data_IF_326635078617
#
_entry.id   IF_326635078617
#
_cell.length_a   1.000
_cell.length_b   1.000
_cell.length_c   1.000
_cell.angle_alpha   90.00
_cell.angle_beta   90.00
_cell.angle_gamma   90.00
#
_symmetry.space_group_name_H-M   'P 1'
#
loop_
_entity.id
_entity.type
_entity.pdbx_description
1 polymer ?
#
# COMPACT_ATOMS: atom_id res chain seq x y z
N UNK A 1 -19.49 -14.57 79.60
CA UNK A 1 -19.00 -15.58 78.63
C UNK A 1 -18.53 -14.89 77.33
N UNK A 2 -17.27 -15.61 77.02
CA UNK A 2 -16.63 -15.12 76.07
C UNK A 2 -15.59 -14.20 75.50
N UNK A 3 -14.44 -14.62 76.00
CA UNK A 3 -13.38 -13.90 75.47
C UNK A 3 -12.80 -14.49 74.00
N UNK A 4 -11.79 -14.72 72.83
CA UNK A 4 -11.33 -13.47 72.91
C UNK A 4 -10.81 -13.31 71.37
N UNK A 5 -10.33 -11.97 70.65
CA UNK A 5 -9.48 -12.16 69.78
C UNK A 5 -8.40 -12.67 69.39
N UNK A 6 -7.26 -12.04 68.82
CA UNK A 6 -6.95 -11.84 67.52
C UNK A 6 -6.22 -13.03 66.58
N UNK A 7 -5.86 -12.19 65.10
CA UNK A 7 -4.24 -13.18 64.60
C UNK A 7 -3.98 -11.97 63.28
N UNK A 8 -2.75 -11.29 63.23
CA UNK A 8 -1.91 -11.16 62.50
C UNK A 8 -1.26 -11.96 62.39
N UNK A 9 -0.27 -12.37 60.82
CA UNK A 9 1.00 -12.08 60.79
C UNK A 9 0.87 -12.93 59.14
N UNK A 10 1.83 -12.02 58.10
CA UNK A 10 3.00 -11.45 57.62
C UNK A 10 3.81 -12.83 56.87
N UNK A 11 4.74 -12.20 56.27
CA UNK A 11 5.76 -12.74 55.46
C UNK A 11 5.53 -13.55 54.53
N UNK A 12 6.30 -13.34 52.96
CA UNK A 12 7.30 -13.39 52.63
C UNK A 12 7.36 -14.98 51.28
N UNK A 13 7.65 -14.97 50.38
CA UNK A 13 8.16 -16.26 49.72
C UNK A 13 7.58 -16.09 48.24
N UNK A 14 8.83 -16.27 47.63
CA UNK A 14 9.24 -15.86 45.81
C UNK A 14 9.03 -17.25 45.28
N UNK A 15 8.16 -17.18 43.78
CA UNK A 15 9.14 -18.07 42.88
C UNK A 15 7.92 -18.41 41.84
N UNK A 16 8.74 -17.93 40.69
CA UNK A 16 8.52 -18.84 39.14
C UNK A 16 6.75 -18.71 39.06
N UNK A 17 6.75 -18.11 38.25
CA UNK A 17 5.97 -18.50 37.10
C UNK A 17 6.22 -17.64 35.57
N UNK A 18 6.97 -18.67 34.66
CA UNK A 18 7.32 -18.03 33.37
C UNK A 18 6.44 -17.95 32.88
N UNK A 19 5.38 -16.90 32.81
CA UNK A 19 4.66 -16.36 31.47
C UNK A 19 5.36 -16.23 30.29
N UNK A 20 5.61 -17.35 29.49
CA UNK A 20 5.81 -16.94 28.26
C UNK A 20 5.27 -16.03 27.81
N UNK A 21 5.90 -15.02 27.06
CA UNK A 21 5.22 -13.91 26.29
C UNK A 21 5.14 -14.31 24.83
N UNK A 22 3.97 -14.62 23.97
CA UNK A 22 3.58 -15.19 23.03
C UNK A 22 4.38 -14.17 21.57
N UNK A 23 5.76 -14.00 21.09
CA UNK A 23 6.73 -13.62 20.15
C UNK A 23 5.50 -13.67 19.01
N UNK A 24 5.11 -12.46 18.38
CA UNK A 24 4.61 -12.38 17.64
C UNK A 24 4.95 -12.82 16.65
N UNK A 25 5.17 -13.94 15.81
CA UNK A 25 5.19 -14.72 14.94
C UNK A 25 4.26 -13.34 13.84
N UNK A 26 5.48 -12.48 13.34
CA UNK A 26 4.79 -11.82 11.93
C UNK A 26 4.55 -12.92 11.08
N UNK A 27 3.30 -13.13 10.35
CA UNK A 27 2.44 -14.34 9.58
C UNK A 27 3.15 -13.50 8.16
N UNK A 28 4.09 -13.87 7.91
CA UNK A 28 3.99 -13.62 6.42
C UNK A 28 2.98 -14.03 5.79
N UNK A 29 2.92 -12.96 5.14
CA UNK A 29 1.62 -13.13 3.81
C UNK A 29 2.43 -13.83 3.04
N UNK A 30 1.76 -15.23 2.91
CA UNK A 30 2.33 -15.87 1.63
C UNK A 30 1.96 -15.29 0.52
N UNK A 31 2.80 -15.16 -0.54
CA UNK A 31 2.80 -14.72 -2.00
C UNK A 31 2.67 -15.62 -2.69
N UNK A 32 1.19 -15.51 -3.38
CA UNK A 32 0.09 -16.44 -3.99
C UNK A 32 1.42 -16.66 -5.42
N UNK A 33 1.62 -17.72 -5.73
CA UNK A 33 2.53 -18.19 -7.37
C UNK A 33 1.57 -17.64 -8.61
N UNK A 34 1.90 -17.40 -9.66
CA UNK A 34 1.38 -17.21 -10.95
C UNK A 34 -0.07 -18.45 -10.97
N UNK A 35 0.72 -19.30 -10.44
CA UNK A 35 0.17 -20.93 -10.94
C UNK A 35 -1.18 -20.74 -10.00
N UNK A 36 -0.76 -20.00 -9.01
CA UNK A 36 -2.53 -19.77 -7.90
C UNK A 36 -3.39 -18.78 -8.22
N UNK A 37 -2.65 -18.13 -8.36
CA UNK A 37 -3.38 -16.50 -9.63
C UNK A 37 -4.13 -16.89 -10.26
N UNK A 38 -3.93 -17.91 -10.97
CA UNK A 38 -4.48 -18.60 -12.33
C UNK A 38 -5.71 -19.33 -12.30
N UNK A 39 -5.65 -20.24 -10.80
CA UNK A 39 -6.96 -20.99 -10.62
C UNK A 39 -7.80 -20.13 -9.42
N UNK A 40 -7.43 -19.09 -9.33
CA UNK A 40 -8.18 -18.45 -8.21
C UNK A 40 -10.18 -18.20 -9.63
N UNK A 41 -10.72 -18.38 -8.50
CA UNK A 41 -12.39 -17.96 -8.86
C UNK A 41 -12.47 -16.30 -9.18
N UNK A 42 -13.26 -15.64 -10.19
CA UNK A 42 -13.21 -13.87 -9.56
C UNK A 42 -13.26 -13.04 -8.61
N UNK A 43 -14.56 -14.27 -7.72
CA UNK A 43 -14.53 -13.43 -6.15
C UNK A 43 -13.03 -13.41 -5.41
N UNK A 44 -12.20 -14.97 -5.52
CA UNK A 44 -11.22 -14.98 -4.91
C UNK A 44 -9.72 -13.84 -5.68
N UNK A 45 -9.86 -14.08 -7.01
CA UNK A 45 -9.24 -13.60 -7.51
C UNK A 45 -9.30 -11.52 -7.01
N UNK A 46 -10.70 -11.33 -6.91
CA UNK A 46 -10.28 -9.43 -6.45
C UNK A 46 -10.15 -9.65 -5.10
N UNK A 47 -10.50 -10.34 -3.96
CA UNK A 47 -9.86 -10.28 -3.06
C UNK A 47 -8.28 -10.41 -2.27
N UNK A 48 -7.96 -11.26 -3.32
CA UNK A 48 -6.65 -11.21 -3.25
C UNK A 48 -5.91 -10.38 -3.65
N UNK A 49 -6.02 -9.95 -4.96
CA UNK A 49 -5.25 -8.46 -6.20
C UNK A 49 -6.32 -6.95 -5.85
N UNK A 50 -7.50 -7.10 -5.73
CA UNK A 50 -8.14 -5.43 -5.62
C UNK A 50 -7.18 -4.60 -4.53
N UNK A 51 -6.34 -5.04 -4.15
CA UNK A 51 -5.97 -3.46 -3.51
C UNK A 51 -4.11 -3.24 -4.15
N UNK A 52 -3.97 -3.99 -4.93
CA UNK A 52 -3.29 -3.22 -5.84
C UNK A 52 -3.55 -1.91 -6.12
N UNK A 53 -4.88 -1.80 -7.17
CA UNK A 53 -5.07 -0.59 -7.10
C UNK A 53 -5.97 0.10 -5.88
N UNK A 54 -5.88 1.66 -5.52
CA UNK A 54 -6.09 2.07 -4.76
C UNK A 54 -7.69 2.36 -4.41
N UNK A 55 -8.51 2.07 -4.31
CA UNK A 55 -9.98 2.36 -3.92
C UNK A 55 -11.06 1.50 -5.41
N UNK A 56 -9.96 0.59 -6.08
CA UNK A 56 -10.25 0.43 -7.50
C UNK A 56 -10.38 -0.87 -7.87
N UNK A 57 -10.93 -1.68 -7.28
CA UNK A 57 -10.82 -3.05 -7.10
C UNK A 57 -11.26 -3.29 -8.52
N UNK A 58 -12.40 -3.14 -8.95
CA UNK A 58 -12.56 -3.01 -10.07
C UNK A 58 -11.67 -3.14 -11.53
N UNK A 59 -10.20 -3.19 -11.76
CA UNK A 59 -9.48 -3.44 -12.30
C UNK A 59 -9.22 -4.59 -12.79
N UNK A 60 -8.68 -4.92 -11.48
CA UNK A 60 -8.65 -6.45 -11.47
C UNK A 60 -9.99 -7.64 -11.21
N UNK A 61 -11.18 -7.23 -11.08
CA UNK A 61 -12.64 -7.92 -11.49
C UNK A 61 -12.52 -7.65 -13.14
N UNK A 62 -12.11 -6.87 -13.73
CA UNK A 62 -12.37 -6.77 -15.35
C UNK A 62 -11.33 -7.84 -15.99
N UNK A 63 -9.75 -7.82 -15.18
CA UNK A 63 -8.75 -8.05 -15.91
C UNK A 63 -8.97 -9.57 -15.52
N UNK A 64 -9.54 -10.27 -14.51
CA UNK A 64 -9.59 -11.38 -14.33
C UNK A 64 -9.90 -12.55 -15.52
N UNK A 65 -10.92 -12.20 -16.78
CA UNK A 65 -11.00 -12.80 -18.10
C UNK A 65 -9.39 -13.07 -19.12
N UNK A 66 -9.18 -12.57 -18.87
CA UNK A 66 -7.25 -12.40 -19.07
C UNK A 66 -6.41 -13.67 -19.15
N UNK A 67 -6.75 -14.25 -17.88
CA UNK A 67 -6.22 -15.41 -17.72
C UNK A 67 -6.26 -16.67 -18.70
N UNK A 68 -5.47 -17.55 -18.87
CA UNK A 68 -3.63 -17.64 -17.58
C UNK A 68 -2.86 -16.66 -18.45
N UNK A 69 -2.68 -15.95 -17.13
CA UNK A 69 -1.06 -15.00 -17.03
C UNK A 69 -0.23 -16.18 -16.99
N UNK A 70 1.17 -15.92 -18.08
CA UNK A 70 2.66 -16.92 -17.84
C UNK A 70 3.27 -16.40 -17.03
N UNK A 71 3.46 -14.88 -16.64
CA UNK A 71 4.04 -14.44 -15.50
C UNK A 71 3.61 -13.26 -14.90
N UNK A 72 4.28 -12.83 -13.66
CA UNK A 72 3.49 -11.79 -12.81
C UNK A 72 4.31 -10.19 -14.36
N UNK A 73 4.48 -10.29 -14.86
CA UNK A 73 4.66 -9.64 -15.57
C UNK A 73 3.98 -9.23 -16.89
N UNK A 74 2.86 -10.54 -17.04
CA UNK A 74 2.44 -10.76 -17.72
C UNK A 74 0.56 -10.39 -17.25
N UNK A 75 0.88 -10.60 -15.62
CA UNK A 75 -0.33 -9.79 -14.93
C UNK A 75 -0.45 -8.79 -15.39
N UNK A 76 0.87 -7.93 -14.63
CA UNK A 76 1.03 -6.52 -15.13
C UNK A 76 0.28 -5.63 -15.81
N UNK A 77 0.98 -6.16 -17.34
CA UNK A 77 0.61 -5.93 -18.56
C UNK A 77 -1.31 -6.06 -19.07
N UNK A 78 -1.35 -7.13 -18.29
CA UNK A 78 -2.98 -7.12 -18.56
C UNK A 78 -4.05 -6.08 -17.46
N UNK A 79 -3.21 -5.91 -16.36
CA UNK A 79 -4.00 -4.74 -15.58
C UNK A 79 -3.75 -3.27 -15.97
N UNK A 80 -2.34 -3.67 -16.38
CA UNK A 80 -2.52 -1.97 -17.22
C UNK A 80 -3.07 -1.82 -18.46
N UNK A 81 -3.25 -2.86 -19.24
CA UNK A 81 -4.37 -2.74 -20.06
C UNK A 81 -5.77 -2.13 -19.92
N UNK A 82 -5.74 -3.18 -19.15
CA UNK A 82 -7.37 -2.36 -18.77
C UNK A 82 -7.78 -1.08 -17.42
N UNK A 83 -6.71 -0.21 -17.71
CA UNK A 83 -6.49 0.70 -17.14
C UNK A 83 -6.77 1.80 -18.68
N UNK A 84 -6.03 1.40 -19.33
CA UNK A 84 -5.87 2.61 -20.44
C UNK A 84 -7.25 1.93 -21.67
N UNK A 85 -7.36 0.94 -21.46
CA UNK A 85 -9.23 0.22 -22.16
C UNK A 85 -9.96 1.25 -21.07
N UNK A 86 -10.22 1.97 -20.15
CA UNK A 86 -11.59 2.12 -19.07
C UNK A 86 -12.35 2.90 -19.54
N UNK A 87 -11.34 3.89 -20.36
CA UNK A 87 -12.24 5.63 -20.51
C UNK A 87 -11.82 6.22 -19.66
N UNK A 88 -11.62 8.40 -19.69
CA UNK A 88 -10.78 9.04 -19.37
C UNK A 88 -11.35 9.24 -17.68
N UNK A 89 -12.91 9.41 -17.96
CA UNK A 89 -13.18 9.24 -16.59
C UNK A 89 -13.27 8.03 -15.57
N UNK A 90 -12.80 7.18 -16.07
CA UNK A 90 -12.47 5.75 -14.97
C UNK A 90 -11.13 5.93 -14.48
N UNK A 91 -10.27 6.49 -16.03
CA UNK A 91 -8.87 6.57 -15.09
C UNK A 91 -8.76 8.03 -14.20
N UNK A 92 -9.42 9.35 -14.36
CA UNK A 92 -9.61 10.29 -13.31
C UNK A 92 -10.39 9.74 -12.11
N UNK A 93 -10.71 8.77 -11.99
CA UNK A 93 -11.30 8.36 -10.81
C UNK A 93 -10.55 7.49 -9.74
N UNK A 94 -9.83 6.98 -10.84
CA UNK A 94 -8.73 6.13 -10.39
C UNK A 94 -7.22 6.81 -9.43
N UNK A 95 -7.47 8.05 -11.29
CA UNK A 95 -6.33 8.75 -10.02
C UNK A 95 -6.59 9.56 -8.93
N UNK A 96 -8.06 9.92 -8.37
CA UNK A 96 -8.62 10.96 -7.70
C UNK A 96 -8.19 9.92 -6.14
N UNK A 97 -8.66 8.72 -6.31
CA UNK A 97 -8.62 7.63 -5.31
C UNK A 97 -7.41 7.41 -4.45
N UNK A 98 -6.27 8.04 -5.18
CA UNK A 98 -4.86 8.20 -4.90
C UNK A 98 -4.88 9.04 -3.19
N UNK A 99 -4.41 8.90 -2.35
CA UNK A 99 -3.83 9.63 -1.31
C UNK A 99 -3.06 10.42 -1.38
N UNK A 100 -2.76 11.68 -1.08
CA UNK A 100 -1.54 12.64 -0.57
C UNK A 100 -0.71 12.31 -0.10
N UNK A 101 0.87 12.54 -0.83
CA UNK A 101 1.95 12.23 -0.04
C UNK A 101 1.56 13.32 1.05
N UNK A 102 1.77 12.57 2.02
CA UNK A 102 2.39 13.72 3.46
C UNK A 102 0.89 14.35 3.53
N UNK A 103 -0.05 13.61 3.43
CA UNK A 103 -1.82 14.22 3.36
C UNK A 103 -2.28 14.52 5.13
N UNK A 104 -3.34 14.75 4.72
CA UNK A 104 -4.54 14.80 6.34
C UNK A 104 -4.63 13.25 6.37
N UNK A 105 -4.96 12.40 5.32
CA UNK A 105 -5.03 10.91 5.64
C UNK A 105 -4.00 10.57 6.12
N UNK A 106 -2.75 10.84 5.70
CA UNK A 106 -1.06 10.26 5.80
C UNK A 106 -0.96 10.93 7.81
N UNK A 107 -1.29 12.12 7.88
CA UNK A 107 -1.23 12.33 9.53
C UNK A 107 -2.06 11.87 10.14
N UNK A 108 -3.00 11.44 9.88
CA UNK A 108 -4.28 11.34 10.71
C UNK A 108 -4.00 9.56 10.77
N UNK A 109 -3.03 8.92 10.36
CA UNK A 109 -2.85 7.47 10.27
C UNK A 109 -3.75 6.63 9.89
N UNK A 110 -5.02 7.56 8.81
CA UNK A 110 -6.14 6.65 7.87
C UNK A 110 -5.39 6.20 6.17
N UNK A 111 -4.16 6.10 5.88
CA UNK A 111 -4.29 5.34 4.97
C UNK A 111 -4.22 3.66 4.67
N UNK A 112 -4.64 3.66 3.60
CA UNK A 112 -4.71 2.20 3.53
C UNK A 112 -3.11 1.26 3.61
N UNK A 113 -3.53 0.59 3.80
CA UNK A 113 -2.26 -0.57 4.16
C UNK A 113 -0.86 -0.24 3.35
N UNK A 114 -1.26 -0.48 1.68
CA UNK A 114 -0.10 -0.17 0.87
C UNK A 114 0.28 0.86 1.25
N UNK A 115 -0.94 1.91 0.76
CA UNK A 115 -0.10 3.50 0.77
C UNK A 115 0.84 3.92 2.17
N UNK A 116 0.43 3.37 3.39
CA UNK A 116 1.27 3.87 4.32
C UNK A 116 2.11 2.82 4.26
N UNK A 117 3.01 1.96 3.67
CA UNK A 117 3.85 1.03 3.54
C UNK A 117 4.78 1.92 2.38
N UNK A 118 3.99 2.50 1.44
CA UNK A 118 4.90 2.96 0.05
C UNK A 118 5.28 4.75 0.69
N UNK A 119 4.51 5.28 1.33
CA UNK A 119 5.11 6.73 1.92
C UNK A 119 6.21 6.59 2.88
N UNK A 120 6.21 5.37 3.97
CA UNK A 120 7.16 4.93 4.79
C UNK A 120 8.66 5.07 3.96
N UNK A 121 8.17 3.67 2.98
CA UNK A 121 9.45 3.34 2.26
C UNK A 121 9.74 4.57 1.79
N UNK A 122 9.22 5.84 1.38
CA UNK A 122 10.03 7.03 0.96
C UNK A 122 10.43 7.72 1.78
N UNK A 123 10.69 7.73 2.99
CA UNK A 123 10.94 8.35 4.06
C UNK A 123 10.08 9.05 4.61
N UNK A 124 9.02 8.98 3.92
CA UNK A 124 7.36 9.99 4.26
C UNK A 124 6.88 9.64 6.03
N UNK A 125 7.55 8.88 6.78
CA UNK A 125 7.20 8.75 7.85
C UNK A 125 6.93 10.60 8.75
N UNK A 126 5.36 10.37 9.36
CA UNK A 126 5.07 11.78 9.56
C UNK A 126 5.92 12.35 10.87
N UNK A 127 6.22 11.28 11.32
CA UNK A 127 6.91 11.61 12.86
C UNK A 127 8.59 12.21 12.81
N UNK A 128 9.17 11.73 11.62
CA UNK A 128 10.26 12.26 10.88
C UNK A 128 10.49 13.38 10.15
N UNK A 129 9.14 14.04 9.63
CA UNK A 129 9.26 14.68 8.75
C UNK A 129 9.32 16.30 9.56
N UNK A 130 9.90 17.42 9.04
CA UNK A 130 9.92 19.01 9.69
C UNK A 130 8.62 19.76 9.44
N UNK A 131 8.26 20.54 10.04
CA UNK A 131 7.27 21.14 9.43
C UNK A 131 7.57 21.66 8.62
N UNK A 132 8.39 22.25 7.75
CA UNK A 132 9.17 22.85 6.60
C UNK A 132 8.76 21.81 5.44
N UNK A 133 9.05 20.54 5.78
CA UNK A 133 8.67 19.81 4.79
C UNK A 133 7.46 19.48 4.63
N UNK A 134 6.46 19.05 5.57
CA UNK A 134 5.22 18.89 5.07
C UNK A 134 4.72 20.47 4.83
N UNK A 135 4.47 21.62 5.48
CA UNK A 135 3.98 22.41 4.38
C UNK A 135 4.78 22.84 3.27
N UNK A 136 5.87 22.22 2.93
CA UNK A 136 6.47 22.01 1.18
C UNK A 136 5.34 20.70 0.76
N UNK A 137 5.42 19.86 1.10
CA UNK A 137 4.09 19.22 0.52
C UNK A 137 2.76 19.41 0.31
N UNK A 138 2.53 20.18 1.56
CA UNK A 138 0.94 20.70 1.59
C UNK A 138 0.83 22.09 0.44
N UNK A 139 1.78 22.48 0.45
CA UNK A 139 2.18 23.59 -1.00
C UNK A 139 1.83 23.14 -2.37
N UNK A 140 2.81 21.95 -2.51
CA UNK A 140 2.72 21.21 -3.83
C UNK A 140 1.82 20.75 -4.01
N UNK A 141 1.20 20.17 -3.15
CA UNK A 141 -0.42 18.81 -3.43
C UNK A 141 -1.49 20.13 -3.92
N UNK A 142 -1.48 21.42 -2.61
CA UNK A 142 -2.74 22.52 -2.95
C UNK A 142 -2.42 23.20 -4.90
N UNK A 143 -0.82 23.39 -5.29
CA UNK A 143 -0.99 24.14 -6.35
C UNK A 143 -1.26 22.99 -7.33
N UNK A 144 -0.95 21.70 -7.54
CA UNK A 144 -1.15 20.42 -8.06
C UNK A 144 -2.58 20.32 -8.16
N UNK A 145 -3.56 20.30 -7.41
CA UNK A 145 -5.08 20.09 -7.40
C UNK A 145 -5.44 21.35 -8.01
N UNK A 146 -4.93 22.52 -7.81
CA UNK A 146 -5.29 23.62 -8.73
C UNK A 146 -5.57 23.98 -9.66
N UNK A 147 -4.14 23.29 -10.20
CA UNK A 147 -3.65 23.27 -11.77
C UNK A 147 -4.39 21.92 -12.50
N UNK A 148 -4.62 21.10 -11.90
CA UNK A 148 -5.15 19.90 -12.64
C UNK A 148 -6.34 19.22 -12.13
N UNK A 149 -7.04 19.32 -10.74
CA UNK A 149 -8.18 18.97 -10.29
C UNK A 149 -7.99 17.16 -9.89
N UNK A 150 -6.40 16.85 -9.60
CA UNK A 150 -6.38 15.41 -9.14
C UNK A 150 -5.19 15.74 -8.65
N UNK A 151 -5.15 14.77 -7.48
CA UNK A 151 -3.92 14.31 -6.44
C UNK A 151 -2.47 14.41 -7.53
N UNK A 152 -1.35 14.86 -6.81
CA UNK A 152 0.06 14.49 -7.66
C UNK A 152 -0.21 12.95 -7.22
N UNK A 153 0.17 11.92 -8.18
CA UNK A 153 0.86 10.56 -7.78
C UNK A 153 1.92 10.05 -8.27
N UNK A 154 2.73 9.81 -7.30
CA UNK A 154 4.14 9.02 -7.63
C UNK A 154 4.47 7.78 -7.73
N UNK A 155 5.27 6.86 -7.85
CA UNK A 155 5.85 6.00 -7.18
C UNK A 155 6.58 6.32 -6.06
N UNK A 156 6.09 6.23 -4.50
CA UNK A 156 6.64 6.51 -3.34
C UNK A 156 8.01 5.85 -3.69
N UNK A 157 7.98 4.49 -3.85
CA UNK A 157 9.07 3.41 -3.21
C UNK A 157 10.73 4.03 -4.19
N UNK A 158 9.98 4.30 -5.27
CA UNK A 158 10.85 4.61 -6.76
C UNK A 158 11.32 5.74 -6.12
N UNK A 159 11.34 7.02 -5.41
CA UNK A 159 11.27 8.56 -5.15
C UNK A 159 11.62 8.60 -3.93
N UNK A 160 12.71 9.41 -3.32
CA UNK A 160 12.98 9.74 -2.05
C UNK A 160 12.41 10.99 -2.24
N UNK A 161 12.04 11.93 -1.01
CA UNK A 161 11.31 13.07 -0.54
C UNK A 161 11.98 14.29 -1.80
N UNK A 162 13.07 14.85 -1.58
CA UNK A 162 13.78 16.19 -2.74
C UNK A 162 13.56 15.56 -4.32
N UNK A 163 13.07 14.23 -4.72
CA UNK A 163 12.64 13.97 -5.96
C UNK A 163 11.37 14.42 -6.20
N UNK A 164 10.29 13.83 -5.29
CA UNK A 164 8.94 14.44 -4.90
C UNK A 164 8.48 15.84 -5.36
N UNK A 165 9.49 16.76 -4.01
CA UNK A 165 8.89 18.20 -4.06
C UNK A 165 9.92 19.01 -5.41
N UNK A 166 10.69 18.02 -6.09
CA UNK A 166 10.80 18.77 -7.29
C UNK A 166 10.11 18.44 -8.60
N UNK A 167 9.97 17.07 -8.25
CA UNK A 167 8.45 16.44 -9.25
C UNK A 167 6.94 17.35 -9.38
N UNK A 168 6.53 18.36 -7.71
CA UNK A 168 5.36 18.29 -8.14
C UNK A 168 5.97 19.74 -8.95
N UNK A 169 7.08 20.62 -8.92
CA UNK A 169 7.72 22.10 -9.62
C UNK A 169 7.88 21.65 -11.12
N UNK A 170 8.57 20.58 -11.27
CA UNK A 170 8.70 20.14 -12.87
C UNK A 170 7.37 19.54 -13.23
N UNK A 171 6.29 18.58 -12.89
CA UNK A 171 4.86 18.59 -13.34
C UNK A 171 3.57 19.71 -13.44
N UNK A 172 4.47 20.93 -13.00
CA UNK A 172 2.93 21.88 -13.07
C UNK A 172 2.91 22.41 -14.36
N UNK A 173 4.15 22.84 -15.33
CA UNK A 173 4.29 23.12 -16.63
C UNK A 173 3.57 22.02 -17.59
N UNK A 174 2.99 20.64 -17.02
CA UNK A 174 2.46 20.25 -17.95
C UNK A 174 1.26 20.57 -18.23
N UNK A 175 0.72 20.06 -19.58
CA UNK A 175 -1.09 19.90 -20.07
C UNK A 175 -1.70 19.29 -18.92
N UNK A 176 -2.94 19.48 -18.62
CA UNK A 176 -3.93 18.14 -18.12
C UNK A 176 -3.42 16.69 -18.41
N UNK A 177 -3.84 16.75 -20.13
CA UNK A 177 -3.32 15.47 -20.76
C UNK A 177 -2.70 14.63 -20.59
N UNK A 178 -1.12 15.69 -20.36
CA UNK A 178 0.21 15.00 -19.91
C UNK A 178 0.16 14.27 -18.68
N UNK A 179 -0.39 15.24 -17.85
CA UNK A 179 -0.28 14.72 -16.62
C UNK A 179 -1.34 13.70 -16.06
N UNK A 180 -2.54 13.23 -16.83
CA UNK A 180 -2.99 12.10 -16.55
C UNK A 180 -2.49 10.76 -17.09
N UNK A 181 -1.46 11.17 -18.18
CA UNK A 181 -0.79 10.28 -18.42
C UNK A 181 0.38 9.77 -17.69
N UNK A 182 0.96 10.66 -17.35
CA UNK A 182 2.11 11.30 -16.00
C UNK A 182 1.38 10.06 -14.95
N UNK A 183 0.33 10.51 -14.47
CA UNK A 183 -0.01 9.79 -13.09
C UNK A 183 -0.65 8.43 -13.32
N UNK A 184 -1.12 7.90 -14.60
CA UNK A 184 -1.51 6.75 -15.04
C UNK A 184 0.24 5.84 -15.42
N UNK A 185 1.07 6.46 -15.41
CA UNK A 185 2.42 6.03 -15.44
C UNK A 185 2.68 5.28 -14.15
N UNK A 186 2.77 6.18 -13.51
CA UNK A 186 2.91 6.14 -12.05
C UNK A 186 2.39 5.06 -11.08
N UNK A 187 0.92 5.11 -11.40
CA UNK A 187 0.52 3.98 -10.81
C UNK A 187 0.43 2.66 -11.24
N UNK A 188 1.15 2.56 -12.71
CA UNK A 188 1.31 1.30 -12.84
C UNK A 188 2.54 0.84 -12.52
N UNK A 189 3.55 2.01 -12.08
CA UNK A 189 4.93 1.06 -11.39
C UNK A 189 4.50 1.17 -9.85
N UNK A 190 3.61 1.60 -9.47
CA UNK A 190 2.94 1.02 -8.01
C UNK A 190 1.81 -0.14 -8.15
N UNK A 191 1.66 -0.04 -9.08
CA UNK A 191 0.99 -1.72 -9.11
C UNK A 191 1.98 -2.57 -9.12
N UNK A 192 3.20 -2.43 -9.92
CA UNK A 192 4.60 -2.97 -10.19
C UNK A 192 5.27 -3.83 -8.68
N UNK A 193 4.73 -2.97 -7.77
CA UNK A 193 5.54 -3.34 -6.61
C UNK A 193 4.76 -3.87 -5.51
N UNK A 194 3.76 -3.41 -5.76
CA UNK A 194 2.19 -4.11 -4.91
C UNK A 194 2.19 -5.84 -5.43
N UNK A 195 2.10 -5.92 -7.05
CA UNK A 195 2.43 -7.39 -7.35
C UNK A 195 3.37 -8.31 -6.95
N UNK A 196 4.42 -7.31 -6.59
CA UNK A 196 5.99 -8.15 -6.60
C UNK A 196 5.98 -8.89 -5.39
N UNK A 197 5.17 -7.83 -3.92
CA UNK A 197 4.73 -8.22 -2.53
C UNK A 197 3.37 -9.39 -2.61
N UNK A 198 3.01 -9.36 -3.54
CA UNK A 198 1.83 -10.46 -3.69
C UNK A 198 2.01 -11.48 -4.71
N UNK A 199 3.04 -11.45 -5.67
CA UNK A 199 2.58 -12.45 -6.45
C UNK A 199 4.22 -13.17 -6.70
N UNK A 200 4.38 -14.22 -6.54
CA UNK A 200 5.93 -14.62 -7.27
C UNK A 200 5.67 -15.56 -8.36
N UNK A 201 6.50 -15.03 -9.02
CA UNK A 201 6.52 -16.48 -10.16
C UNK A 201 7.53 -17.69 -10.24
N UNK A 202 7.80 -17.67 -9.13
CA UNK A 202 8.09 -19.15 -8.42
C UNK A 202 7.01 -20.11 -8.76
N UNK A 203 7.15 -21.36 -9.79
CA UNK A 203 6.39 -22.32 -9.24
C UNK A 203 5.77 -22.80 -7.70
N UNK A 204 4.74 -23.75 -7.66
CA UNK A 204 4.26 -24.37 -6.63
C UNK A 204 5.41 -24.76 -5.72
N UNK A 205 5.88 -24.35 -4.37
CA UNK A 205 7.26 -24.59 -3.70
C UNK A 205 7.47 -26.06 -3.76
N UNK A 206 8.42 -26.32 -5.16
CA UNK A 206 9.02 -27.62 -4.23
C UNK A 206 9.96 -27.06 -3.16
N UNK A 207 9.36 -27.67 -1.77
CA UNK A 207 10.36 -27.89 -0.67
C UNK A 207 11.64 -28.50 -0.96
N UNK A 208 12.48 -28.08 -1.09
CA UNK A 208 13.75 -28.47 -1.22
C UNK A 208 14.11 -29.48 0.47
N UNK A 209 14.40 -30.89 -0.09
CA UNK A 209 14.61 -31.64 0.80
C UNK A 209 16.21 -31.39 1.73
N UNK A 210 16.43 -30.92 2.94
CA UNK A 210 17.70 -30.93 3.79
C UNK A 210 18.53 -31.67 3.31
#
# INVERSE_FOLDING_TARGET
>A
MGLPIPYHADRRGRDAGAGETPTGTGVAIERLTIADVNRLDRGAFVAALGHLYEGSPWIVAETWPARPFADRAALHRALTGTVAAAGEDRQLALIQAHPDLVGRAARAGRLTPPSAAEQAAAGLDVERLSADEVAAFERGNAAYRARFGFPFVICARENKKDAMLTGFTARLDHSRDEEIRVALREIARICWHRLAEAVSDDGPGVATPG
#
